data_IF_888362304438
#
_entry.id   IF_888362304438
#
_cell.length_a   1.000
_cell.length_b   1.000
_cell.length_c   1.000
_cell.angle_alpha   90.00
_cell.angle_beta   90.00
_cell.angle_gamma   90.00
#
_symmetry.space_group_name_H-M   'P 1'
#
loop_
_entity.id
_entity.type
_entity.pdbx_description
1 polymer ?
#
# COMPACT_ATOMS: atom_id res chain seq x y z
N UNK A 1 -5.39 -17.64 66.21
CA UNK A 1 -5.06 -17.88 65.41
C UNK A 1 -4.85 -16.77 64.64
N UNK A 2 -3.64 -16.23 63.60
CA UNK A 2 -3.40 -15.54 62.72
C UNK A 2 -2.13 -15.31 62.26
N UNK A 3 -2.18 -15.86 60.84
CA UNK A 3 -1.04 -16.41 60.18
C UNK A 3 -1.38 -16.99 58.71
N UNK A 4 -2.26 -16.39 58.09
CA UNK A 4 -2.54 -16.87 56.59
C UNK A 4 -3.07 -15.82 55.92
N UNK A 5 -3.38 -14.83 56.08
CA UNK A 5 -4.23 -13.66 55.09
C UNK A 5 -3.47 -13.06 54.19
N UNK A 6 -2.07 -12.84 54.88
CA UNK A 6 -1.06 -11.73 53.81
C UNK A 6 -0.58 -11.47 52.80
N UNK A 7 -0.95 -13.15 52.45
CA UNK A 7 -0.33 -13.64 50.77
C UNK A 7 -0.56 -12.90 49.77
N UNK A 8 -1.89 -12.44 49.85
CA UNK A 8 -2.91 -12.26 48.41
C UNK A 8 -2.71 -10.62 47.82
N UNK A 9 -1.95 -9.75 48.31
CA UNK A 9 -1.90 -8.20 48.09
C UNK A 9 -0.97 -7.62 47.05
N UNK A 10 -0.05 -8.68 46.67
CA UNK A 10 1.29 -8.01 46.11
C UNK A 10 1.28 -7.83 44.42
N UNK A 11 0.31 -8.46 43.49
CA UNK A 11 -0.01 -8.60 42.51
C UNK A 11 -0.47 -8.10 41.36
N UNK A 12 -1.01 -6.68 41.92
CA UNK A 12 -1.97 -5.58 41.35
C UNK A 12 -1.16 -4.36 40.81
N UNK A 13 -0.34 -4.16 40.92
CA UNK A 13 0.19 -2.85 40.47
C UNK A 13 1.47 -2.62 39.64
N UNK A 14 1.67 -4.04 38.92
CA UNK A 14 2.71 -3.83 37.61
C UNK A 14 2.19 -3.53 36.04
N UNK A 15 0.82 -3.66 35.71
CA UNK A 15 0.08 -3.81 34.86
C UNK A 15 -0.21 -2.70 33.94
N UNK A 16 -0.32 -1.48 34.62
CA UNK A 16 -0.83 -0.31 34.16
C UNK A 16 0.24 0.74 33.50
N UNK A 17 1.52 0.61 33.73
CA UNK A 17 2.46 1.44 33.24
C UNK A 17 3.25 1.13 31.67
N UNK A 18 2.88 0.25 31.20
CA UNK A 18 3.59 -0.26 30.14
C UNK A 18 3.06 -0.59 28.72
N UNK A 19 1.59 -0.47 28.76
CA UNK A 19 0.43 -0.34 27.69
C UNK A 19 0.64 0.60 26.47
N UNK A 20 1.10 1.84 27.01
CA UNK A 20 1.57 3.16 26.27
C UNK A 20 2.87 3.35 25.88
N UNK A 21 3.83 2.31 26.72
CA UNK A 21 5.29 2.40 25.98
C UNK A 21 5.26 1.78 24.62
N UNK A 22 4.55 0.27 24.66
CA UNK A 22 4.93 -0.64 24.06
C UNK A 22 4.40 -0.46 22.41
N UNK A 23 2.97 0.12 22.61
CA UNK A 23 2.01 0.41 21.26
C UNK A 23 2.70 1.45 20.58
N UNK A 24 3.86 2.32 21.40
CA UNK A 24 4.72 3.37 20.51
C UNK A 24 5.87 3.10 19.99
N UNK A 25 6.61 1.86 20.15
CA UNK A 25 7.38 1.52 19.58
C UNK A 25 6.74 0.74 18.48
N UNK A 26 6.06 -0.26 18.65
CA UNK A 26 5.52 -0.90 17.59
C UNK A 26 4.70 -0.22 16.42
N UNK A 27 4.36 1.10 16.37
CA UNK A 27 3.67 1.55 15.11
C UNK A 27 4.89 2.26 14.91
N UNK A 28 6.07 2.76 15.43
CA UNK A 28 7.28 3.43 14.87
C UNK A 28 7.86 2.11 14.02
N UNK A 29 8.44 1.20 14.57
CA UNK A 29 8.81 -0.02 13.68
C UNK A 29 7.91 -0.20 12.67
N UNK A 30 6.77 -0.81 12.74
CA UNK A 30 5.57 -0.68 11.40
C UNK A 30 5.88 0.37 10.55
N UNK A 31 5.98 1.63 10.91
CA UNK A 31 6.30 2.72 9.90
C UNK A 31 7.32 2.99 9.30
N UNK A 32 8.68 2.21 10.06
CA UNK A 32 9.83 2.11 9.20
C UNK A 32 9.64 1.00 8.39
N UNK A 33 9.34 -0.15 8.36
CA UNK A 33 9.10 -1.28 7.40
C UNK A 33 8.46 -1.30 6.31
N UNK A 34 6.93 -0.09 6.19
CA UNK A 34 6.34 0.70 5.24
C UNK A 34 7.32 1.58 4.69
N UNK A 35 7.86 2.25 5.35
CA UNK A 35 9.04 2.99 4.29
C UNK A 35 10.25 2.33 3.55
N UNK A 36 10.79 1.64 4.09
CA UNK A 36 11.66 0.30 3.28
C UNK A 36 11.24 -0.36 2.67
N UNK A 37 9.40 -0.86 2.65
CA UNK A 37 8.95 -1.57 1.77
C UNK A 37 8.35 -0.38 0.76
N UNK A 38 8.01 0.74 0.43
CA UNK A 38 7.81 1.81 -0.56
C UNK A 38 9.00 1.94 -1.24
N UNK A 39 10.34 1.97 -0.48
CA UNK A 39 11.22 2.08 -1.55
C UNK A 39 12.07 0.71 -1.90
N UNK A 40 11.64 -0.21 -1.60
CA UNK A 40 11.73 -1.33 -2.35
C UNK A 40 11.03 -1.08 -3.77
N UNK A 41 9.94 -1.02 -3.72
CA UNK A 41 8.38 -0.81 -5.23
C UNK A 41 9.17 0.50 -5.52
N UNK A 42 9.91 1.45 -5.18
CA UNK A 42 10.10 2.37 -5.96
C UNK A 42 11.58 1.84 -6.97
N UNK A 43 12.82 0.87 -6.39
CA UNK A 43 13.47 0.38 -7.06
C UNK A 43 13.12 -0.46 -8.08
N UNK A 44 12.21 -1.70 -7.76
CA UNK A 44 11.66 -2.28 -8.79
C UNK A 44 10.75 -1.44 -9.52
N UNK A 45 9.96 -0.43 -9.88
CA UNK A 45 9.48 0.32 -10.13
C UNK A 45 9.90 1.11 -11.34
N UNK A 46 11.21 1.46 -10.84
CA UNK A 46 12.13 2.06 -11.75
C UNK A 46 12.98 1.51 -12.61
N UNK A 47 13.50 0.48 -12.16
CA UNK A 47 13.94 -0.96 -12.68
C UNK A 47 12.99 -1.13 -14.06
N UNK A 48 12.03 -1.27 -14.34
CA UNK A 48 10.58 -1.63 -14.85
C UNK A 48 10.18 -0.50 -16.00
N UNK A 49 10.46 0.79 -15.45
CA UNK A 49 10.22 1.80 -16.16
C UNK A 49 11.60 1.96 -16.76
N UNK A 50 12.79 1.66 -16.47
CA UNK A 50 14.07 1.70 -17.25
C UNK A 50 13.63 0.90 -18.32
N UNK A 51 13.58 -0.64 -18.12
CA UNK A 51 13.79 -1.87 -19.08
C UNK A 51 12.61 -1.01 -20.26
N UNK A 52 11.60 -0.49 -19.95
CA UNK A 52 10.03 -0.05 -21.31
C UNK A 52 10.86 1.28 -21.99
N UNK A 53 12.04 1.92 -20.93
CA UNK A 53 12.00 2.76 -21.79
C UNK A 53 13.60 2.84 -22.77
N UNK A 54 14.31 1.62 -22.13
CA UNK A 54 16.11 1.49 -23.04
C UNK A 54 16.49 0.20 -23.67
N UNK A 55 15.67 -0.58 -23.36
CA UNK A 55 15.69 -2.34 -23.69
C UNK A 55 15.17 -2.41 -25.16
N UNK A 56 15.82 -3.14 -25.94
CA UNK A 56 14.97 -3.43 -27.07
C UNK A 56 13.99 -4.74 -27.29
N UNK A 57 13.07 -4.06 -26.74
CA UNK A 57 12.17 -4.92 -26.52
C UNK A 57 10.34 -4.85 -27.50
N UNK A 58 10.05 -6.45 -27.85
CA UNK A 58 8.85 -6.56 -28.84
C UNK A 58 8.05 -6.22 -28.21
N UNK A 59 6.43 -5.64 -28.61
CA UNK A 59 5.34 -5.29 -28.26
C UNK A 59 4.64 -6.22 -26.94
N UNK A 60 5.03 -7.70 -27.05
CA UNK A 60 4.19 -8.88 -26.27
C UNK A 60 5.24 -8.19 -24.84
N UNK A 61 6.47 -7.98 -25.06
CA UNK A 61 7.35 -7.79 -23.59
C UNK A 61 7.44 -6.62 -23.23
N UNK A 62 6.88 -5.24 -23.73
CA UNK A 62 6.46 -4.20 -23.74
C UNK A 62 5.29 -4.45 -22.94
N UNK A 63 4.10 -5.35 -23.68
CA UNK A 63 3.08 -5.62 -22.71
C UNK A 63 3.28 -5.65 -21.37
N UNK A 64 4.02 -7.12 -21.32
CA UNK A 64 4.15 -8.32 -20.06
C UNK A 64 4.77 -6.61 -18.65
N UNK A 65 5.71 -6.32 -19.62
CA UNK A 65 6.53 -5.54 -18.56
C UNK A 65 6.06 -4.19 -17.93
N UNK A 66 4.58 -3.72 -18.52
CA UNK A 66 3.91 -2.66 -18.27
C UNK A 66 2.88 -3.45 -17.27
N UNK A 67 2.54 -4.61 -17.61
CA UNK A 67 1.67 -5.53 -16.80
C UNK A 67 1.92 -5.56 -15.17
N UNK A 68 3.36 -5.88 -14.96
CA UNK A 68 4.30 -6.66 -14.11
C UNK A 68 4.29 -4.58 -13.01
N UNK A 69 4.41 -3.48 -13.82
CA UNK A 69 4.58 -2.44 -13.32
C UNK A 69 3.29 -1.96 -12.85
N UNK A 70 2.21 -2.46 -13.14
CA UNK A 70 0.90 -2.29 -12.83
C UNK A 70 0.40 -3.01 -11.98
N UNK A 71 0.99 -4.34 -11.76
CA UNK A 71 0.41 -5.56 -10.65
C UNK A 71 1.69 -4.41 -9.07
N UNK A 72 2.93 -4.83 -9.25
CA UNK A 72 3.93 -3.85 -9.03
C UNK A 72 3.03 -3.00 -7.73
N UNK A 73 2.36 -1.80 -8.24
CA UNK A 73 1.68 -0.69 -7.59
C UNK A 73 0.27 -1.36 -7.30
N UNK A 74 -0.92 -1.98 -8.29
CA UNK A 74 -1.58 -2.69 -7.36
C UNK A 74 -1.57 -3.39 -5.66
N UNK A 75 -0.33 -3.67 -5.80
CA UNK A 75 -0.11 -4.69 -4.90
C UNK A 75 0.37 -3.84 -3.78
N UNK A 76 1.33 -2.83 -3.86
CA UNK A 76 2.10 -1.76 -3.04
C UNK A 76 0.11 -0.93 -2.54
N UNK A 77 -0.20 -0.86 -3.20
CA UNK A 77 -1.99 0.03 -3.00
C UNK A 77 -2.75 -1.20 -1.92
N UNK A 78 -2.55 -1.86 -2.12
CA UNK A 78 -3.53 -3.12 -1.32
C UNK A 78 -2.55 -3.32 0.19
N UNK A 79 -0.86 -3.26 -0.01
CA UNK A 79 -0.45 -3.33 1.52
C UNK A 79 -0.40 -1.59 2.22
N UNK A 80 -0.88 -0.78 1.50
CA UNK A 80 -1.25 0.15 2.32
C UNK A 80 -2.72 0.24 3.14
N UNK A 81 -3.32 -0.36 2.10
CA UNK A 81 -5.04 -0.78 2.85
C UNK A 81 -4.88 -1.84 3.50
N UNK A 82 -3.92 -2.35 3.40
CA UNK A 82 -3.41 -3.73 4.87
C UNK A 82 -3.28 -2.80 6.19
N UNK A 83 -2.03 -2.15 5.96
CA UNK A 83 -1.83 -1.13 7.38
C UNK A 83 -2.89 -0.75 7.86
N UNK A 84 -3.68 0.78 6.90
CA UNK A 84 -4.80 1.27 7.51
C UNK A 84 -5.77 0.54 8.23
N UNK A 85 -6.07 -0.88 7.89
CA UNK A 85 -6.78 -1.30 8.71
C UNK A 85 -6.51 -1.44 10.23
N UNK A 86 -5.24 -1.69 10.20
CA UNK A 86 -4.56 -1.98 11.92
C UNK A 86 -4.32 -0.64 12.37
N UNK A 87 -4.34 0.27 11.91
CA UNK A 87 -4.13 1.72 12.54
C UNK A 87 -5.06 2.77 12.64
N UNK A 88 -6.16 2.76 11.91
CA UNK A 88 -7.37 3.63 11.58
C UNK A 88 -8.45 3.57 12.35
N UNK A 89 -9.10 4.37 12.88
CA UNK A 89 -10.44 4.12 13.72
C UNK A 89 -11.33 3.84 12.97
N UNK A 90 -12.36 3.32 13.55
CA UNK A 90 -13.29 2.07 12.16
C UNK A 90 -13.93 3.14 10.75
N UNK A 91 -14.66 4.24 11.42
CA UNK A 91 -15.07 5.25 10.64
C UNK A 91 -14.30 6.13 9.78
N UNK A 92 -13.14 6.20 9.96
CA UNK A 92 -12.26 6.67 8.93
C UNK A 92 -11.52 5.43 7.82
N UNK A 93 -11.57 4.11 8.36
CA UNK A 93 -11.29 3.20 7.30
C UNK A 93 -12.55 2.60 6.36
N UNK A 94 -13.92 3.48 7.48
CA UNK A 94 -14.84 2.52 6.54
C UNK A 94 -15.54 3.65 4.95
N UNK A 95 -14.69 5.10 5.99
CA UNK A 95 -14.58 6.31 4.99
C UNK A 95 -13.83 6.21 3.42
N UNK A 96 -12.40 5.33 4.12
CA UNK A 96 -11.38 5.06 2.96
C UNK A 96 -11.69 4.22 2.10
N UNK A 97 -12.50 2.82 2.43
CA UNK A 97 -13.44 1.78 1.87
C UNK A 97 -14.43 2.60 0.44
N UNK A 98 -14.80 3.25 1.13
CA UNK A 98 -16.07 4.26 -0.12
C UNK A 98 -15.12 5.13 -0.94
N UNK A 99 -13.81 5.51 -0.50
CA UNK A 99 -13.09 6.74 -0.74
C UNK A 99 -12.24 5.41 -2.33
N UNK A 100 -12.10 4.32 -1.82
CA UNK A 100 -11.55 3.11 -2.57
C UNK A 100 -12.02 2.53 -3.97
N UNK A 101 -13.44 2.32 -3.39
CA UNK A 101 -14.07 2.13 -4.63
C UNK A 101 -14.36 3.15 -5.63
N UNK A 102 -14.88 4.13 -5.19
CA UNK A 102 -14.86 5.43 -6.42
C UNK A 102 -13.45 5.80 -6.96
N UNK A 103 -12.41 5.73 -6.21
CA UNK A 103 -11.08 5.58 -6.72
C UNK A 103 -11.15 4.05 -7.89
N UNK A 104 -11.10 3.17 -7.52
CA UNK A 104 -10.98 2.07 -8.54
C UNK A 104 -11.63 2.91 -9.68
N UNK A 105 -13.02 2.28 -9.75
CA UNK A 105 -14.08 3.36 -10.88
C UNK A 105 -12.99 4.40 -11.31
N UNK A 106 -12.92 5.13 -11.38
CA UNK A 106 -12.49 6.72 -11.75
C UNK A 106 -10.88 5.97 -12.11
N UNK A 107 -9.75 5.53 -11.71
CA UNK A 107 -8.64 4.68 -12.18
C UNK A 107 -8.76 3.58 -13.67
N UNK A 108 -9.95 3.13 -13.54
CA UNK A 108 -10.51 2.11 -15.05
C UNK A 108 -10.58 2.61 -15.39
N UNK A 109 -11.70 3.86 -15.70
CA UNK A 109 -11.60 4.40 -16.86
C UNK A 109 -10.59 5.37 -17.35
N UNK A 110 -9.95 6.27 -16.27
CA UNK A 110 -8.55 6.96 -16.88
C UNK A 110 -7.93 5.70 -17.48
N UNK A 111 -7.35 4.84 -16.96
CA UNK A 111 -6.56 4.23 -17.95
C UNK A 111 -7.23 3.31 -19.73
N UNK A 112 -8.47 3.49 -19.49
CA UNK A 112 -9.18 3.11 -20.52
C UNK A 112 -9.72 4.11 -21.73
N UNK A 113 -9.38 5.32 -21.15
CA UNK A 113 -9.42 6.31 -22.00
C UNK A 113 -7.99 7.10 -22.45
N UNK A 114 -7.06 6.61 -21.68
CA UNK A 114 -5.64 7.05 -21.89
C UNK A 114 -5.31 6.05 -23.32
N UNK A 115 -5.99 4.69 -23.52
CA UNK A 115 -5.54 3.44 -24.55
C UNK A 115 -6.54 3.84 -25.26
N UNK A 116 -7.20 4.87 -25.20
CA UNK A 116 -8.43 5.14 -26.33
C UNK A 116 -7.91 5.15 -28.27
N UNK A 117 -7.07 5.61 -28.70
CA UNK A 117 -6.14 6.06 -29.41
C UNK A 117 -5.91 4.88 -30.29
N UNK A 118 -5.33 3.67 -29.59
CA UNK A 118 -4.91 2.37 -29.99
C UNK A 118 -5.88 0.76 -29.77
N UNK A 119 -7.18 1.25 -29.22
CA UNK A 119 -7.80 0.41 -28.89
C UNK A 119 -7.88 -0.73 -30.03
N UNK A 120 -8.24 -1.90 -29.44
CA UNK A 120 -7.73 -3.26 -30.39
C UNK A 120 -6.75 -3.05 -31.13
N UNK A 121 -5.38 -2.69 -31.05
CA UNK A 121 -4.05 -2.69 -31.49
C UNK A 121 -3.43 -3.91 -30.65
N UNK A 122 -1.89 -4.35 -31.09
CA UNK A 122 -1.38 -4.30 -29.62
C UNK A 122 -0.68 -3.79 -28.76
N UNK A 123 -0.32 -2.08 -29.07
CA UNK A 123 -0.25 -0.89 -28.09
C UNK A 123 -1.41 -1.28 -26.89
N UNK A 124 -2.54 -1.19 -26.96
CA UNK A 124 -3.28 -0.96 -26.01
C UNK A 124 -3.24 -1.33 -24.61
N UNK A 125 -2.06 -2.69 -24.19
CA UNK A 125 -2.16 -3.15 -23.35
C UNK A 125 -0.80 -2.10 -22.34
N UNK A 126 0.51 -1.92 -23.38
CA UNK A 126 1.32 -0.88 -23.15
C UNK A 126 0.35 0.51 -21.90
N UNK A 127 -0.23 0.83 -22.89
CA UNK A 127 -0.72 2.81 -22.34
C UNK A 127 -1.66 2.37 -21.87
N UNK A 128 -2.86 1.66 -21.63
CA UNK A 128 -3.85 1.00 -20.43
C UNK A 128 -2.77 0.65 -19.09
N UNK A 129 -2.12 -0.06 -19.21
CA UNK A 129 -1.20 -0.51 -17.82
C UNK A 129 -0.05 0.56 -17.14
N UNK A 130 0.30 1.26 -17.94
CA UNK A 130 1.29 2.57 -17.45
C UNK A 130 0.48 3.72 -17.20
N UNK A 131 -1.03 4.18 -17.56
CA UNK A 131 -1.75 4.89 -17.00
C UNK A 131 -2.35 4.28 -15.63
N UNK A 132 -2.88 3.15 -15.56
CA UNK A 132 -2.88 2.16 -14.46
C UNK A 132 -1.98 2.26 -13.24
N UNK A 133 -0.56 1.99 -13.37
CA UNK A 133 0.62 2.06 -12.63
C UNK A 133 0.43 3.21 -12.59
N UNK A 134 0.80 4.43 -13.40
CA UNK A 134 0.78 6.01 -12.29
C UNK A 134 0.44 6.46 -11.74
N UNK A 135 -1.14 6.24 -12.00
CA UNK A 135 -2.30 6.52 -11.11
C UNK A 135 -2.54 6.11 -10.10
N UNK A 136 -1.78 4.51 -10.30
CA UNK A 136 -1.56 3.89 -8.61
C UNK A 136 -0.70 4.16 -7.64
N UNK A 137 0.49 4.68 -8.25
CA UNK A 137 1.67 5.27 -7.78
C UNK A 137 1.10 6.62 -6.71
N UNK A 138 0.62 7.69 -7.73
CA UNK A 138 0.02 8.28 -6.68
C UNK A 138 -0.78 8.01 -5.80
N UNK A 139 -1.57 7.12 -5.50
CA UNK A 139 -2.62 6.52 -4.55
C UNK A 139 -1.83 5.87 -3.41
N UNK A 140 -0.54 5.44 -3.94
CA UNK A 140 0.16 4.52 -2.65
C UNK A 140 0.91 5.84 -2.18
N UNK A 141 1.31 7.00 -2.37
CA UNK A 141 1.87 7.76 -1.47
C UNK A 141 0.45 8.61 -0.98
N UNK A 142 -0.25 9.36 -1.64
CA UNK A 142 -1.71 9.38 -0.62
C UNK A 142 -2.22 8.93 0.69
N UNK A 143 -1.62 7.23 -0.08
CA UNK A 143 -2.23 6.25 1.30
C UNK A 143 -1.17 6.29 2.55
N UNK A 144 0.27 6.27 1.84
CA UNK A 144 1.29 6.50 3.02
C UNK A 144 1.25 7.59 3.75
N UNK A 145 1.25 8.75 3.06
CA UNK A 145 0.92 10.11 3.70
C UNK A 145 -0.10 10.21 5.02
N UNK A 146 -1.40 9.41 4.46
CA UNK A 146 -2.39 9.32 5.50
C UNK A 146 -2.34 8.23 6.72
N UNK A 147 -1.00 7.59 6.81
CA UNK A 147 -0.57 6.66 7.79
C UNK A 147 1.05 7.07 8.59
N UNK A 148 1.39 8.18 8.12
CA UNK A 148 2.93 9.20 9.34
C UNK A 148 1.93 9.38 10.21
#
# INVERSE_FOLDING_TARGET
>A
MRKTIIALLLLCLMAVCLTGCQKKADSAADKAGLADYLASVEVQSNALKSSLEKDALTQPEMNQKSGELRDLWDAAMNRMLEEAKKVLPAAEMEKLTAEQSTWLESRTQAAEAAGKEVEGGSMYPLVVNMEAAGLTEARVYELYERLK
#
